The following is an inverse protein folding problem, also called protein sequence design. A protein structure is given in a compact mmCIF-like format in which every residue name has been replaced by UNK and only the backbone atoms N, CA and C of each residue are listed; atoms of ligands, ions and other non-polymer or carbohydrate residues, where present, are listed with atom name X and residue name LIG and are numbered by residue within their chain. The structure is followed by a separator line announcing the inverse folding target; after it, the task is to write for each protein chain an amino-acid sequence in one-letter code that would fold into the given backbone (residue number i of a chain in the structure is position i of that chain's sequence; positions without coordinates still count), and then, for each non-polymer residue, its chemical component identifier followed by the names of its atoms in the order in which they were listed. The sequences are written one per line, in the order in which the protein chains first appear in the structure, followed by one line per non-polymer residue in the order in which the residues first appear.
data_IF_116001847273
#
_entry.id   IF_116001847273
#
_cell.length_a   1.000
_cell.length_b   1.000
_cell.length_c   1.000
_cell.angle_alpha   90.00
_cell.angle_beta   90.00
_cell.angle_gamma   90.00
#
_symmetry.space_group_name_H-M   'P 1'
#
loop_
_entity.id
_entity.type
_entity.pdbx_description
1 polymer ?
#
# COMPACT_ATOMS: atom_id res chain seq x y z
N UNK A 1 24.11 -49.92 -59.83
CA UNK A 1 23.58 -48.77 -60.25
C UNK A 1 22.86 -47.92 -59.56
N UNK A 2 23.45 -47.38 -58.75
CA UNK A 2 23.17 -45.71 -59.18
C UNK A 2 21.68 -45.29 -58.14
N UNK A 3 22.60 -44.45 -57.28
CA UNK A 3 21.60 -43.38 -57.30
C UNK A 3 20.60 -43.59 -56.13
N UNK A 4 21.62 -43.07 -54.89
CA UNK A 4 21.34 -41.65 -54.88
C UNK A 4 19.75 -40.85 -54.48
N UNK A 5 20.12 -40.81 -53.42
CA UNK A 5 19.80 -39.13 -53.27
C UNK A 5 19.67 -38.98 -51.62
N UNK A 6 20.33 -38.80 -50.86
CA UNK A 6 20.75 -37.52 -50.54
C UNK A 6 19.16 -36.44 -50.42
N UNK A 7 18.64 -36.61 -49.78
CA UNK A 7 17.75 -35.49 -49.30
C UNK A 7 17.58 -34.78 -47.87
N UNK A 8 18.50 -33.50 -48.35
CA UNK A 8 18.89 -32.61 -47.24
C UNK A 8 17.60 -32.26 -46.73
N UNK A 9 17.23 -32.71 -45.67
CA UNK A 9 15.92 -31.60 -44.51
C UNK A 9 16.60 -30.78 -44.34
N UNK A 10 16.38 -29.88 -44.88
CA UNK A 10 16.51 -28.39 -44.31
C UNK A 10 15.34 -28.34 -43.12
N UNK A 11 16.10 -28.31 -41.95
CA UNK A 11 15.32 -28.06 -40.85
C UNK A 11 14.99 -26.57 -40.92
N UNK A 12 14.33 -25.91 -40.78
CA UNK A 12 13.54 -24.81 -40.35
C UNK A 12 13.28 -24.63 -39.19
N UNK A 13 13.88 -24.75 -38.32
CA UNK A 13 13.77 -24.48 -36.69
C UNK A 13 13.58 -22.61 -36.59
N UNK A 14 11.73 -22.83 -36.88
CA UNK A 14 11.52 -21.78 -36.31
C UNK A 14 11.38 -21.45 -35.02
N UNK A 15 12.90 -20.84 -34.34
CA UNK A 15 12.79 -20.72 -32.92
C UNK A 15 11.62 -19.15 -32.84
N UNK A 16 10.77 -19.59 -32.51
CA UNK A 16 9.54 -18.92 -32.18
C UNK A 16 9.98 -18.67 -30.51
N UNK A 17 10.65 -17.70 -30.27
CA UNK A 17 11.07 -17.02 -29.00
C UNK A 17 10.19 -16.07 -29.32
N UNK A 18 8.79 -16.00 -29.23
CA UNK A 18 8.12 -15.33 -28.50
C UNK A 18 7.65 -15.13 -27.26
N UNK A 19 8.51 -15.22 -26.20
CA UNK A 19 8.17 -14.46 -25.07
C UNK A 19 7.49 -13.34 -25.16
N UNK A 20 6.74 -13.09 -25.50
CA UNK A 20 6.16 -11.75 -25.23
C UNK A 20 5.37 -11.66 -23.36
N UNK A 21 6.31 -11.65 -22.80
CA UNK A 21 5.80 -11.21 -21.31
C UNK A 21 4.94 -10.73 -21.85
N UNK A 22 3.59 -10.85 -21.44
CA UNK A 22 2.55 -10.26 -21.05
C UNK A 22 3.24 -8.95 -19.80
N UNK A 23 3.36 -7.16 -20.26
CA UNK A 23 3.31 -6.92 -18.99
C UNK A 23 2.07 -6.55 -18.56
N UNK A 24 0.93 -7.62 -17.80
CA UNK A 24 0.50 -6.99 -17.39
C UNK A 24 0.30 -7.32 -16.00
N UNK A 25 1.27 -7.22 -15.10
CA UNK A 25 1.64 -6.98 -13.52
C UNK A 25 1.02 -5.84 -13.71
N UNK A 26 0.65 -4.52 -14.12
CA UNK A 26 0.45 -3.08 -13.60
C UNK A 26 -0.71 -3.15 -13.84
N UNK A 27 -2.16 -3.68 -13.80
CA UNK A 27 -2.88 -3.73 -13.92
C UNK A 27 -4.08 -3.95 -12.80
N UNK A 28 -3.12 -4.19 -11.48
CA UNK A 28 -3.57 -4.66 -10.24
C UNK A 28 -3.08 -3.55 -9.32
N UNK A 29 -2.92 -2.64 -9.72
CA UNK A 29 -2.13 -1.20 -8.67
C UNK A 29 -3.74 -1.05 -7.88
N UNK A 30 -3.95 -1.03 -7.00
CA UNK A 30 -5.15 -0.66 -6.35
C UNK A 30 -4.86 1.02 -6.55
N UNK A 31 -5.86 1.69 -6.65
CA UNK A 31 -5.77 3.24 -6.61
C UNK A 31 -5.49 3.88 -5.56
N UNK A 32 -5.16 2.94 -3.97
CA UNK A 32 -5.00 3.12 -2.95
C UNK A 32 -3.47 3.46 -3.05
N UNK A 33 -2.91 2.33 -3.70
CA UNK A 33 -1.42 2.58 -3.52
C UNK A 33 -0.89 3.82 -4.63
N UNK A 34 -1.60 3.76 -5.74
CA UNK A 34 -1.30 4.84 -6.59
C UNK A 34 -1.15 6.21 -5.72
N UNK A 35 -2.07 6.48 -4.88
CA UNK A 35 -2.28 7.90 -4.55
C UNK A 35 -0.77 8.03 -3.29
N UNK A 36 -0.19 7.30 -2.55
CA UNK A 36 0.53 6.99 -1.69
C UNK A 36 1.90 6.50 -2.01
N UNK A 37 1.84 5.60 -2.81
CA UNK A 37 3.48 5.36 -3.07
C UNK A 37 4.18 5.87 -3.97
N UNK A 38 4.76 6.78 -3.15
CA UNK A 38 5.97 8.11 -4.46
C UNK A 38 7.10 8.08 -4.54
N UNK A 39 7.26 6.49 -4.56
CA UNK A 39 8.59 6.21 -5.48
C UNK A 39 8.06 5.15 -6.59
N UNK A 40 6.60 4.65 -6.81
CA UNK A 40 6.51 3.73 -7.91
C UNK A 40 6.55 2.69 -7.69
N UNK A 41 7.57 1.60 -6.75
CA UNK A 41 7.48 0.66 -6.55
C UNK A 41 6.60 -0.16 -6.64
N UNK A 42 5.27 0.15 -6.76
CA UNK A 42 4.37 -0.99 -6.17
C UNK A 42 3.48 -0.85 -5.02
N UNK A 43 4.23 -1.00 -3.97
CA UNK A 43 4.22 -1.18 -2.54
C UNK A 43 3.87 0.28 -1.78
N UNK A 44 3.54 -0.13 -0.64
CA UNK A 44 3.41 1.23 0.44
C UNK A 44 4.06 1.02 1.93
N UNK A 45 5.20 1.29 1.83
CA UNK A 45 5.85 1.41 3.19
C UNK A 45 5.93 2.37 4.03
N UNK A 46 6.51 2.06 5.21
CA UNK A 46 5.65 2.32 6.26
C UNK A 46 6.17 4.10 6.66
N UNK A 47 7.59 4.18 6.08
CA UNK A 47 7.78 5.82 5.87
C UNK A 47 6.58 7.04 4.94
N UNK A 48 6.34 6.02 4.11
CA UNK A 48 5.09 6.72 3.08
C UNK A 48 3.83 6.80 3.79
N UNK A 49 3.06 5.99 4.63
CA UNK A 49 1.97 5.46 5.11
C UNK A 49 2.17 6.80 6.20
N UNK A 50 3.59 7.25 6.72
CA UNK A 50 3.64 8.11 8.01
C UNK A 50 2.94 9.45 7.36
N UNK A 51 3.97 9.69 6.08
CA UNK A 51 4.09 11.11 5.20
C UNK A 51 2.75 11.15 4.77
N UNK A 52 1.97 10.37 4.43
CA UNK A 52 0.47 10.37 4.05
C UNK A 52 -0.23 10.80 5.02
N UNK A 53 -0.39 10.45 6.54
CA UNK A 53 -0.85 10.17 7.65
C UNK A 53 -0.73 11.98 7.96
N UNK A 54 0.65 12.59 7.75
CA UNK A 54 0.64 13.74 8.42
C UNK A 54 0.05 14.97 7.90
N UNK A 55 0.04 13.98 6.40
CA UNK A 55 -0.46 15.40 5.31
C UNK A 55 -1.70 14.98 5.55
N UNK A 56 -2.83 14.11 6.01
CA UNK A 56 -4.24 14.40 6.58
C UNK A 56 -4.17 15.44 7.81
N UNK A 57 -3.52 14.61 8.93
CA UNK A 57 -3.38 15.06 10.28
C UNK A 57 -3.40 16.33 10.20
N UNK A 58 -2.51 17.30 9.08
CA UNK A 58 -2.68 19.02 8.91
C UNK A 58 -4.16 19.16 8.20
N UNK A 59 -4.66 18.16 7.46
CA UNK A 59 -5.78 18.84 6.73
C UNK A 59 -7.04 18.85 7.75
N UNK A 60 -6.77 17.18 8.87
CA UNK A 60 -7.68 17.17 9.56
C UNK A 60 -7.82 18.34 11.18
N UNK A 61 -7.13 18.71 11.45
CA UNK A 61 -6.60 20.02 12.19
C UNK A 61 -6.70 21.07 12.20
N UNK A 62 -8.37 21.25 12.11
CA UNK A 62 -8.56 22.81 11.30
C UNK A 62 -8.48 24.27 12.23
N UNK A 63 -8.56 23.85 13.41
CA UNK A 63 -7.95 24.91 14.74
C UNK A 63 -6.78 25.14 14.68
N UNK A 64 -6.35 24.35 14.04
CA UNK A 64 -4.55 24.83 14.20
C UNK A 64 -3.86 24.71 15.68
N UNK A 65 -4.37 23.51 16.61
CA UNK A 65 -3.90 23.84 18.13
C UNK A 65 -2.64 22.47 17.79
N UNK A 66 -2.79 21.94 16.82
CA UNK A 66 -1.59 20.59 16.90
C UNK A 66 -1.97 19.16 17.30
N UNK A 67 -3.06 19.51 17.38
CA UNK A 67 -3.88 17.90 17.81
C UNK A 67 -5.48 17.77 17.06
N UNK A 68 -5.54 16.35 17.41
CA UNK A 68 -6.75 15.98 16.99
C UNK A 68 -7.75 15.53 17.82
N UNK A 69 -8.71 16.06 17.71
CA UNK A 69 -10.53 16.12 18.69
C UNK A 69 -10.88 14.63 18.20
N UNK A 70 -11.93 14.10 18.79
CA UNK A 70 -12.78 13.57 17.81
C UNK A 70 -13.43 14.25 17.06
N UNK A 71 -13.94 15.17 16.89
CA UNK A 71 -14.60 15.27 16.26
C UNK A 71 -14.10 15.76 14.33
N UNK A 72 -12.84 16.30 14.94
CA UNK A 72 -11.51 16.79 13.67
C UNK A 72 -11.14 15.50 12.81
N UNK A 73 -11.33 14.37 13.45
CA UNK A 73 -10.99 12.78 13.29
C UNK A 73 -11.94 12.15 12.13
N UNK A 74 -13.34 12.79 12.83
CA UNK A 74 -14.38 12.47 11.57
C UNK A 74 -15.26 10.96 11.44
N UNK A 75 -15.06 10.28 12.65
CA UNK A 75 -15.06 8.84 12.40
C UNK A 75 -14.19 7.78 11.59
N UNK A 76 -12.87 8.28 11.91
CA UNK A 76 -11.88 7.65 11.27
C UNK A 76 -10.87 6.34 12.21
N UNK A 77 -11.61 6.67 13.92
CA UNK A 77 -11.14 5.97 14.33
C UNK A 77 -12.32 5.86 15.48
N UNK A 78 -13.25 4.64 16.02
CA UNK A 78 -13.88 4.08 16.77
C UNK A 78 -13.66 5.20 18.17
N UNK A 79 -14.13 5.20 19.32
CA UNK A 79 -14.37 5.42 20.33
C UNK A 79 -13.29 4.86 21.38
N UNK A 80 -13.91 3.59 21.25
CA UNK A 80 -12.26 1.89 22.17
C UNK A 80 -10.76 2.78 21.32
N UNK A 81 -11.05 2.46 19.83
CA UNK A 81 -9.75 3.32 19.26
C UNK A 81 -9.26 4.43 19.50
N UNK A 82 -9.97 5.93 19.86
CA UNK A 82 -9.41 6.40 20.12
C UNK A 82 -8.90 6.73 21.32
N UNK A 83 -9.66 6.17 22.60
CA UNK A 83 -9.24 5.87 23.69
C UNK A 83 -7.65 5.20 23.91
N UNK A 84 -7.64 4.20 23.17
CA UNK A 84 -6.41 3.41 23.21
C UNK A 84 -5.49 4.37 22.32
N UNK A 85 -5.31 5.06 21.55
CA UNK A 85 -4.24 5.88 21.18
C UNK A 85 -4.14 7.15 21.95
N UNK A 86 -4.95 7.99 23.07
CA UNK A 86 -4.78 8.58 23.90
C UNK A 86 -4.11 8.32 25.48
N UNK A 87 -3.18 8.18 25.52
CA UNK A 87 -2.35 7.27 26.52
C UNK A 87 -2.93 8.33 27.55
N UNK A 88 -2.49 9.51 27.97
CA UNK A 88 -2.84 10.74 28.30
C UNK A 88 -4.42 10.83 28.93
N UNK A 89 -5.01 10.65 28.24
CA UNK A 89 -6.59 11.28 28.30
C UNK A 89 -6.85 12.67 28.19
N UNK A 90 -6.22 13.13 27.66
CA UNK A 90 -6.17 14.53 27.48
C UNK A 90 -7.44 14.94 26.41
N UNK A 91 -8.06 13.89 25.79
CA UNK A 91 -9.23 13.90 24.43
C UNK A 91 -8.95 14.51 23.34
N UNK A 92 -7.71 13.67 23.30
CA UNK A 92 -6.94 15.00 21.76
C UNK A 92 -6.29 13.81 21.51
N UNK A 93 -5.63 13.81 20.09
CA UNK A 93 -4.12 13.02 19.77
C UNK A 93 -3.68 13.69 18.80
N UNK A 94 -1.94 13.93 19.91
CA UNK A 94 -0.69 14.40 18.76
C UNK A 94 -0.51 13.91 17.75
N UNK A 95 0.41 14.70 16.98
CA UNK A 95 1.27 13.81 15.53
C UNK A 95 1.79 12.49 16.02
N UNK A 96 2.20 12.30 16.66
CA UNK A 96 2.84 11.12 17.56
C UNK A 96 1.63 10.30 17.70
N UNK A 97 0.90 10.49 18.60
CA UNK A 97 -0.35 9.32 18.98
C UNK A 97 -0.97 9.31 17.69
N UNK A 98 -0.74 9.68 16.77
CA UNK A 98 -2.06 9.70 15.18
C UNK A 98 -0.99 8.65 14.65
N UNK A 99 0.55 9.29 14.50
CA UNK A 99 1.01 8.52 13.91
C UNK A 99 1.88 7.05 14.38
N UNK A 100 1.70 6.81 15.53
CA UNK A 100 1.57 5.41 16.64
C UNK A 100 0.39 5.20 15.95
N UNK A 101 -0.93 4.56 15.77
CA UNK A 101 -2.27 4.28 15.61
C UNK A 101 -1.69 3.74 13.87
N UNK A 102 -1.57 4.42 12.72
CA UNK A 102 -0.77 4.67 11.62
C UNK A 102 -0.45 3.21 11.65
N UNK A 103 1.22 3.41 12.14
CA UNK A 103 2.23 2.29 12.44
C UNK A 103 1.38 1.01 12.85
N UNK A 104 1.20 1.34 13.67
CA UNK A 104 -0.16 -0.22 14.47
C UNK A 104 -0.94 -1.26 13.34
N UNK A 105 -1.74 0.07 12.48
CA UNK A 105 -2.17 -0.52 11.44
C UNK A 105 -1.69 -1.12 10.23
N UNK A 106 -0.63 -0.58 10.34
CA UNK A 106 0.57 -0.67 9.00
C UNK A 106 1.17 -2.35 9.20
N UNK A 107 1.49 -2.61 10.68
CA UNK A 107 1.80 -3.68 11.11
C UNK A 107 0.84 -4.93 10.67
N UNK A 108 -0.42 -4.50 11.14
CA UNK A 108 -1.32 -5.38 11.10
C UNK A 108 -2.12 -6.00 9.87
N UNK A 109 -1.51 -4.56 8.74
CA UNK A 109 -2.13 -5.13 7.43
C UNK A 109 -0.62 -5.52 6.72
N UNK A 110 0.44 -5.90 7.26
CA UNK A 110 1.37 -6.46 6.83
C UNK A 110 1.94 -7.67 7.41
N UNK A 111 0.97 -8.98 7.12
CA UNK A 111 0.83 -10.17 8.50
C UNK A 111 2.26 -10.96 7.32
N UNK A 112 3.03 -10.95 6.54
CA UNK A 112 4.01 -11.20 5.97
C UNK A 112 5.44 -10.57 6.87
N UNK A 113 5.19 -9.34 7.32
CA UNK A 113 6.29 -8.29 7.87
C UNK A 113 7.68 -8.14 6.86
N UNK A 114 7.40 -8.27 5.59
CA UNK A 114 8.07 -7.78 4.61
C UNK A 114 8.46 -6.29 4.40
N UNK A 115 7.64 -5.56 5.19
CA UNK A 115 8.32 -4.15 5.76
C UNK A 115 6.96 -3.30 4.39
N UNK A 116 6.60 -3.79 3.53
CA UNK A 116 5.46 -3.10 2.68
C UNK A 116 4.29 -3.93 2.53
N UNK A 117 3.45 -3.13 1.94
CA UNK A 117 2.28 -3.37 1.89
C UNK A 117 2.02 -3.66 0.09
N UNK A 118 1.48 -4.71 -0.09
CA UNK A 118 0.94 -4.56 -1.31
C UNK A 118 -0.74 -4.28 -1.63
N UNK A 119 -1.11 -4.85 -3.24
CA UNK A 119 -2.11 -3.99 -3.25
C UNK A 119 -2.95 -5.23 -2.80
N UNK A 120 -2.93 -6.66 -2.49
CA UNK A 120 -3.91 -7.61 -1.89
C UNK A 120 -4.07 -7.25 -0.22
N UNK A 121 -2.76 -6.91 0.44
CA UNK A 121 -2.95 -6.65 1.62
C UNK A 121 -3.56 -5.45 2.19
N UNK A 122 -3.54 -4.71 1.34
CA UNK A 122 -4.30 -3.01 1.10
C UNK A 122 -5.87 -3.15 1.02
N UNK A 123 -5.97 -4.68 0.53
CA UNK A 123 -7.36 -4.76 0.66
C UNK A 123 -8.29 -5.69 1.17
N UNK A 124 -7.32 -6.01 2.02
CA UNK A 124 -7.99 -6.53 3.42
C UNK A 124 -8.43 -5.67 4.52
N UNK A 125 -9.26 -6.76 5.61
CA UNK A 125 -10.01 -5.64 6.48
C UNK A 125 -8.56 -4.51 7.09
N UNK A 126 -7.75 -4.84 8.03
CA UNK A 126 -6.35 -4.34 8.18
C UNK A 126 -6.26 -3.15 7.31
N UNK A 127 -6.15 -3.41 5.79
CA UNK A 127 -5.81 -2.44 5.18
C UNK A 127 -6.50 -1.51 4.74
N UNK A 128 -7.04 -1.58 4.68
CA UNK A 128 -8.64 -0.68 4.74
C UNK A 128 -8.76 0.11 6.07
N UNK A 129 -8.82 -0.40 6.84
CA UNK A 129 -8.99 0.52 8.14
C UNK A 129 -8.02 1.11 8.25
N UNK A 130 -6.14 1.01 7.89
CA UNK A 130 -5.41 1.73 7.40
C UNK A 130 -5.72 2.36 6.90
N UNK A 131 -5.87 2.67 5.44
CA UNK A 131 -6.52 3.53 4.50
C UNK A 131 -7.60 4.46 4.71
N UNK A 132 -8.14 4.47 5.80
CA UNK A 132 -9.00 5.76 6.52
C UNK A 132 -8.40 6.73 7.12
N UNK A 133 -7.05 6.35 7.59
CA UNK A 133 -6.23 7.29 8.31
C UNK A 133 -5.35 7.78 7.64
N UNK A 134 -5.01 7.41 6.05
CA UNK A 134 -4.08 8.36 5.14
C UNK A 134 -4.74 8.78 3.89
N UNK A 135 -6.06 9.43 4.16
CA UNK A 135 -7.00 9.77 3.25
C UNK A 135 -8.27 10.64 4.01
#
# INVERSE_FOLDING_TARGET
MISRRSVLETFAVAVLCGSASPVLAQSGQSAGIRMLDTDNDGTLDLAEAKKAASSVFAKLDRDRDGTLDRRELLGRLSEREFAAADPDHDGTLTMEEYLAVVEQRFNAANPDKDGTIDARELNTRAGRALLRLLR
#
